data_IF_900862685774
#
_entry.id   IF_900862685774
#
_cell.length_a   1.000
_cell.length_b   1.000
_cell.length_c   1.000
_cell.angle_alpha   90.00
_cell.angle_beta   90.00
_cell.angle_gamma   90.00
#
_symmetry.space_group_name_H-M   'P 1'
#
loop_
_entity.id
_entity.type
_entity.pdbx_description
1 polymer ?
#
# COMPACT_ATOMS: atom_id res chain seq x y z
N UNK A 1 14.26 2.13 19.19
CA UNK A 1 13.98 1.09 17.95
C UNK A 1 14.45 2.03 16.75
N UNK A 2 14.76 0.90 15.42
CA UNK A 2 15.28 1.12 14.15
C UNK A 2 14.35 0.75 13.46
N UNK A 3 14.19 1.80 12.37
CA UNK A 3 12.74 1.32 11.45
C UNK A 3 13.59 1.75 10.70
N UNK A 4 13.12 0.85 9.39
CA UNK A 4 14.08 1.46 7.86
C UNK A 4 12.64 1.51 6.74
N UNK A 5 12.13 2.62 6.40
CA UNK A 5 10.81 2.89 5.45
C UNK A 5 11.24 3.82 4.57
N UNK A 6 10.85 3.21 3.53
CA UNK A 6 11.00 3.97 2.14
C UNK A 6 12.71 3.88 1.66
N UNK A 7 13.55 3.28 2.33
CA UNK A 7 14.65 2.75 2.02
C UNK A 7 15.28 3.98 3.09
N UNK A 8 15.35 4.37 3.40
CA UNK A 8 15.40 5.12 4.78
C UNK A 8 15.63 4.86 6.30
N UNK A 9 16.37 4.89 7.01
CA UNK A 9 16.80 4.55 8.65
C UNK A 9 16.24 5.70 9.52
N UNK A 10 15.32 5.53 10.53
CA UNK A 10 15.01 6.25 11.65
C UNK A 10 14.97 5.53 13.02
N UNK A 11 15.65 6.27 13.65
CA UNK A 11 15.95 5.95 14.62
C UNK A 11 14.90 6.27 15.85
N UNK A 12 14.51 5.78 16.80
CA UNK A 12 12.91 6.35 17.17
C UNK A 12 13.15 6.01 18.97
N UNK A 13 12.63 7.05 19.71
CA UNK A 13 12.19 6.83 21.12
C UNK A 13 10.94 6.20 21.30
N UNK A 14 10.02 5.49 20.65
CA UNK A 14 8.82 5.09 21.12
C UNK A 14 8.21 4.07 21.48
N UNK A 15 7.00 3.66 22.53
CA UNK A 15 6.67 2.72 23.41
C UNK A 15 6.72 1.57 22.34
N UNK A 16 7.03 0.52 22.58
CA UNK A 16 7.53 -1.06 22.18
C UNK A 16 6.51 -1.57 21.68
N UNK A 17 5.17 -1.46 21.90
CA UNK A 17 3.51 -1.70 21.76
C UNK A 17 2.79 -0.67 20.85
N UNK A 18 3.42 0.07 20.85
CA UNK A 18 2.71 1.52 19.79
C UNK A 18 2.58 0.83 18.32
N UNK A 19 1.50 0.99 17.84
CA UNK A 19 1.39 0.86 16.10
C UNK A 19 1.89 1.07 15.24
N UNK A 20 2.74 0.45 14.45
CA UNK A 20 3.11 0.91 13.80
C UNK A 20 2.67 2.30 12.55
N UNK A 21 1.48 2.56 12.17
CA UNK A 21 0.56 2.76 11.95
C UNK A 21 0.24 4.56 12.37
N UNK A 22 0.51 4.66 14.03
CA UNK A 22 0.89 5.71 14.41
C UNK A 22 2.33 6.19 14.48
N UNK A 23 3.45 5.23 14.52
CA UNK A 23 4.80 5.44 14.20
C UNK A 23 4.47 6.45 12.73
N UNK A 24 4.54 5.90 11.94
CA UNK A 24 4.48 6.22 10.31
C UNK A 24 3.86 7.94 10.37
N UNK A 25 2.68 8.16 10.85
CA UNK A 25 1.32 9.19 10.52
C UNK A 25 2.32 10.05 12.04
N UNK A 26 2.61 9.56 12.82
CA UNK A 26 2.77 11.07 14.11
C UNK A 26 4.41 11.01 13.97
N UNK A 27 5.14 10.14 14.23
CA UNK A 27 6.55 10.29 14.24
C UNK A 27 7.63 10.61 13.29
N UNK A 28 6.74 9.63 11.92
CA UNK A 28 7.45 9.93 10.74
C UNK A 28 6.47 10.84 9.75
N UNK A 29 5.95 11.77 10.17
CA UNK A 29 4.87 12.48 9.29
C UNK A 29 3.87 12.21 8.03
N UNK A 30 4.56 10.55 7.78
CA UNK A 30 4.17 9.83 6.77
C UNK A 30 2.46 9.54 6.78
N UNK A 31 1.66 10.46 6.44
CA UNK A 31 0.17 10.54 6.84
C UNK A 31 -0.54 9.76 5.67
N UNK A 32 -0.27 9.29 4.59
CA UNK A 32 -0.39 8.11 3.08
C UNK A 32 -1.52 7.08 3.80
N UNK A 33 -0.89 6.31 4.87
CA UNK A 33 -1.84 5.60 5.07
C UNK A 33 -2.38 5.80 6.19
N UNK A 34 -3.77 5.33 6.12
CA UNK A 34 -4.71 5.87 6.90
C UNK A 34 -5.49 5.25 8.20
N UNK A 35 -5.91 5.45 8.87
CA UNK A 35 -6.90 4.95 9.97
C UNK A 35 -8.09 4.55 9.51
N UNK A 36 -8.96 3.40 9.72
CA UNK A 36 -10.32 3.50 9.02
C UNK A 36 -11.04 2.44 10.26
N UNK A 37 -10.72 1.22 10.20
CA UNK A 37 -11.04 0.39 10.95
C UNK A 37 -10.46 0.14 12.56
N UNK A 38 -9.35 0.07 12.41
CA UNK A 38 -8.47 0.15 13.41
C UNK A 38 -8.43 -1.40 13.96
N UNK A 39 -8.93 -2.16 13.09
CA UNK A 39 -9.14 -3.78 13.33
C UNK A 39 -8.57 -4.78 12.49
N UNK A 40 -7.80 -4.61 11.55
CA UNK A 40 -7.13 -5.34 10.39
C UNK A 40 -8.46 -5.44 9.23
N UNK A 41 -9.27 -5.06 9.32
CA UNK A 41 -10.22 -5.34 8.18
C UNK A 41 -10.23 -4.09 6.89
N UNK A 42 -10.16 -3.03 7.36
CA UNK A 42 -10.68 -2.04 5.89
C UNK A 42 -9.55 -2.04 4.92
N UNK A 43 -7.91 -2.85 5.58
CA UNK A 43 -7.15 -2.43 4.62
C UNK A 43 -6.54 -0.92 4.48
N UNK A 44 -7.01 0.02 4.86
CA UNK A 44 -6.89 1.52 4.35
C UNK A 44 -4.76 1.76 5.16
N UNK A 45 -5.16 1.20 5.99
CA UNK A 45 -3.91 1.65 6.61
C UNK A 45 -2.71 0.34 6.07
N UNK A 46 -2.89 -0.40 4.63
CA UNK A 46 -1.60 -1.02 4.45
C UNK A 46 -0.39 -0.08 4.02
N UNK A 47 0.58 -1.57 4.20
CA UNK A 47 2.05 -1.21 3.88
C UNK A 47 2.43 -2.41 3.74
N UNK A 48 3.80 -2.01 2.80
CA UNK A 48 4.61 -3.58 2.51
C UNK A 48 5.58 -3.77 3.51
N UNK A 49 5.66 -4.90 4.17
CA UNK A 49 6.76 -5.09 5.02
C UNK A 49 7.68 -6.13 4.60
N UNK A 50 8.85 -6.53 3.87
CA UNK A 50 9.52 -7.43 3.51
C UNK A 50 8.72 -7.36 2.14
N UNK A 51 8.29 -6.80 1.25
CA UNK A 51 6.86 -6.60 0.24
C UNK A 51 6.23 -7.03 0.39
N UNK A 52 5.96 -8.28 1.53
CA UNK A 52 4.41 -8.45 1.71
C UNK A 52 3.10 -7.50 2.37
N UNK A 53 1.89 -7.25 2.00
CA UNK A 53 0.75 -6.56 2.45
C UNK A 53 0.49 -6.63 3.88
N UNK A 54 0.47 -6.07 4.41
CA UNK A 54 0.56 -5.63 5.97
C UNK A 54 -0.39 -4.70 6.95
N UNK A 55 -1.47 -4.99 7.85
CA UNK A 55 -2.35 -4.03 8.27
C UNK A 55 -1.23 -3.41 9.53
N UNK A 56 -0.97 -2.31 8.97
CA UNK A 56 -0.11 -1.29 9.71
C UNK A 56 -0.77 -1.06 11.70
N UNK A 57 -2.12 -1.06 10.78
CA UNK A 57 -2.51 -0.51 12.81
C UNK A 57 -3.15 -1.81 13.73
N UNK A 58 -2.87 -2.87 13.23
CA UNK A 58 -2.38 -4.26 13.96
C UNK A 58 -1.08 -4.19 14.24
N UNK A 59 -0.12 -3.92 13.45
CA UNK A 59 1.23 -4.41 13.63
C UNK A 59 2.46 -3.42 14.91
N UNK A 60 2.33 -3.86 15.71
CA UNK A 60 3.88 -3.08 16.59
C UNK A 60 5.19 -2.98 16.37
N UNK A 61 5.12 -1.41 16.27
CA UNK A 61 6.54 -0.74 15.37
C UNK A 61 7.45 -2.00 15.87
N UNK A 62 7.70 -2.27 17.54
CA UNK A 62 9.07 -3.11 17.25
C UNK A 62 8.81 -4.62 16.43
N UNK A 63 7.96 -5.01 16.42
CA UNK A 63 7.80 -6.34 15.64
C UNK A 63 8.61 -6.22 14.33
N UNK A 64 8.68 -5.65 13.44
CA UNK A 64 9.71 -5.25 12.64
C UNK A 64 10.48 -4.19 12.56
N UNK A 65 11.51 -4.00 13.43
CA UNK A 65 12.42 -3.16 13.70
C UNK A 65 13.66 -4.45 12.33
N UNK A 66 13.98 -2.98 11.86
CA UNK A 66 14.94 -3.86 11.34
C UNK A 66 14.73 -4.33 9.70
N UNK A 67 13.63 -4.62 9.54
CA UNK A 67 12.39 -5.14 8.15
C UNK A 67 12.34 -3.51 7.03
N UNK A 68 12.55 -4.14 6.09
CA UNK A 68 11.95 -2.76 4.78
C UNK A 68 10.53 -2.89 5.36
N UNK A 69 10.41 -1.81 5.27
CA UNK A 69 9.26 -1.16 5.31
C UNK A 69 8.68 0.11 3.89
N UNK A 70 7.70 -0.53 3.32
CA UNK A 70 7.34 0.58 2.26
C UNK A 70 5.70 1.25 2.49
N UNK A 71 5.62 2.43 2.45
CA UNK A 71 4.18 2.69 2.27
C UNK A 71 4.70 3.32 1.20
N UNK A 72 2.76 4.47 1.34
CA UNK A 72 2.22 4.99 -0.53
C UNK A 72 3.66 5.78 -0.80
N UNK A 73 3.75 6.44 0.16
CA UNK A 73 4.67 7.37 -0.05
C UNK A 73 6.33 7.03 -0.64
N UNK A 74 6.80 5.67 -0.70
CA UNK A 74 7.68 4.86 -1.05
C UNK A 74 7.35 4.13 -2.37
N UNK A 75 6.20 4.36 -3.29
CA UNK A 75 5.66 3.41 -4.32
C UNK A 75 6.43 4.73 -4.80
N UNK A 76 6.01 5.85 -5.37
CA UNK A 76 6.98 6.19 -6.13
C UNK A 76 8.29 6.29 -6.47
N UNK A 77 8.90 6.27 -7.33
CA UNK A 77 10.73 6.37 -7.34
C UNK A 77 11.06 7.47 -7.99
N UNK A 78 12.35 7.72 -7.56
CA UNK A 78 12.83 9.17 -8.35
C UNK A 78 12.16 10.18 -9.45
N UNK A 79 11.08 10.67 -8.40
CA UNK A 79 10.05 11.58 -9.07
C UNK A 79 9.15 10.99 -10.57
N UNK A 80 8.85 9.32 -10.40
CA UNK A 80 8.34 8.75 -11.37
C UNK A 80 7.17 8.06 -10.14
N UNK A 81 5.83 8.39 -11.03
CA UNK A 81 4.44 6.95 -10.48
C UNK A 81 4.86 5.84 -10.90
N UNK A 82 4.68 5.36 -9.96
CA UNK A 82 4.27 3.63 -10.30
C UNK A 82 3.55 3.43 -11.30
N UNK A 83 3.54 2.48 -12.16
CA UNK A 83 2.77 2.08 -13.38
C UNK A 83 0.98 2.02 -12.82
N UNK A 84 1.17 1.28 -11.59
CA UNK A 84 -0.24 1.52 -10.98
C UNK A 84 -0.72 2.87 -10.49
N UNK A 85 0.05 3.56 -9.93
CA UNK A 85 -0.82 5.16 -9.82
C UNK A 85 -0.81 5.79 -10.64
N UNK A 86 -0.16 5.30 -11.98
CA UNK A 86 -0.92 6.35 -13.34
C UNK A 86 -1.58 5.94 -13.73
N UNK A 87 -1.95 4.25 -13.47
CA UNK A 87 -3.07 3.24 -13.81
C UNK A 87 -4.77 4.05 -12.75
N UNK A 88 -4.21 4.31 -11.64
CA UNK A 88 -5.18 4.95 -11.24
C UNK A 88 -5.77 5.87 -11.64
N UNK A 89 -4.99 6.83 -11.91
CA UNK A 89 -5.24 8.20 -12.34
C UNK A 89 -5.96 7.73 -13.63
N UNK A 90 -5.85 7.32 -14.74
CA UNK A 90 -5.91 7.14 -16.48
C UNK A 90 -7.34 6.96 -15.64
N UNK A 91 -7.73 5.95 -15.15
CA UNK A 91 -9.27 4.86 -14.89
C UNK A 91 -10.03 5.50 -13.66
N UNK A 92 -10.07 6.94 -13.14
CA UNK A 92 -10.76 7.62 -12.24
C UNK A 92 -10.85 6.43 -11.07
N UNK A 93 -9.74 6.04 -10.52
CA UNK A 93 -10.58 4.79 -10.06
C UNK A 93 -10.53 5.13 -8.18
N UNK A 94 -10.39 6.35 -8.03
CA UNK A 94 -10.76 7.41 -6.24
C UNK A 94 -12.10 8.08 -7.20
N UNK A 95 -12.72 8.77 -5.60
CA UNK A 95 -13.16 9.52 -5.40
C UNK A 95 -12.97 10.01 -4.17
N UNK A 96 -13.41 10.09 -2.93
CA UNK A 96 -13.03 10.61 -1.81
C UNK A 96 -11.35 10.48 -1.57
N UNK A 97 -10.42 9.33 -2.08
CA UNK A 97 -9.28 9.21 -1.71
C UNK A 97 -8.82 8.27 -1.12
N UNK A 98 -9.51 8.06 -0.05
CA UNK A 98 -9.24 7.86 1.40
C UNK A 98 -8.44 6.20 1.68
N UNK A 99 -9.55 5.18 1.06
CA UNK A 99 -8.90 4.49 0.72
C UNK A 99 -7.61 3.79 -0.24
N UNK A 100 -7.70 4.79 -1.35
CA UNK A 100 -6.39 4.58 -2.72
C UNK A 100 -5.12 4.15 -1.76
N UNK A 101 -4.67 4.73 -1.18
CA UNK A 101 -3.10 4.44 -0.67
C UNK A 101 -3.01 2.72 0.05
N UNK A 102 -4.30 2.68 0.30
CA UNK A 102 -3.89 0.62 0.94
C UNK A 102 -4.35 0.18 -0.24
N UNK A 103 -5.26 0.60 -1.44
CA UNK A 103 -5.75 -0.04 -2.61
C UNK A 103 -3.97 -0.36 -3.56
N UNK A 104 -3.42 1.09 -3.96
CA UNK A 104 -2.37 0.86 -4.62
C UNK A 104 -1.52 -0.01 -4.00
N UNK A 105 -1.16 0.12 -2.27
CA UNK A 105 -0.01 -0.95 -1.94
C UNK A 105 -0.60 -2.00 -1.99
N UNK A 106 -1.47 -2.59 -1.76
CA UNK A 106 -1.80 -3.99 -2.19
C UNK A 106 -1.75 -4.40 -3.72
N UNK A 107 -2.02 -3.61 -4.52
CA UNK A 107 -1.78 -3.88 -5.68
C UNK A 107 -0.55 -3.76 -6.35
N UNK A 108 0.34 -3.24 -5.97
CA UNK A 108 1.79 -3.17 -6.19
C UNK A 108 2.37 -4.24 -5.59
N UNK A 109 1.91 -5.02 -4.72
CA UNK A 109 2.31 -6.54 -4.16
C UNK A 109 1.85 -7.29 -4.73
N UNK A 110 0.78 -7.54 -5.69
CA UNK A 110 -0.14 -8.27 -6.16
C UNK A 110 0.79 -7.94 -7.62
N UNK A 111 0.91 -7.53 -8.28
CA UNK A 111 1.62 -7.36 -9.87
C UNK A 111 3.01 -7.73 -9.69
N UNK A 112 3.48 -7.01 -8.26
CA UNK A 112 5.63 -7.81 -8.12
C UNK A 112 5.31 -9.07 -8.23
N UNK A 113 3.91 -10.21 -7.30
CA UNK A 113 4.11 -11.96 -7.07
C UNK A 113 3.63 -12.39 -8.59
N UNK A 114 2.69 -11.61 -8.88
CA UNK A 114 1.75 -11.99 -10.29
C UNK A 114 2.13 -10.74 -11.49
N UNK A 115 2.84 -10.47 -12.31
CA UNK A 115 2.50 -9.42 -13.42
C UNK A 115 1.51 -9.52 -14.07
N UNK A 116 0.63 -11.08 -14.27
CA UNK A 116 -0.60 -10.74 -15.38
C UNK A 116 -1.83 -11.93 -14.69
N UNK A 117 -1.68 -10.52 -13.40
CA UNK A 117 -3.52 -11.48 -12.72
C UNK A 117 -4.44 -11.68 -13.80
N UNK A 118 -5.28 -12.43 -13.42
CA UNK A 118 -6.66 -12.93 -13.94
C UNK A 118 -7.46 -11.62 -12.85
N UNK A 119 -8.84 -11.29 -14.05
CA UNK A 119 -9.52 -10.40 -13.11
C UNK A 119 -10.24 -11.44 -11.88
N UNK A 120 -10.24 -12.45 -11.92
CA UNK A 120 -10.49 -13.14 -10.01
C UNK A 120 -9.76 -12.81 -9.67
N UNK A 121 -8.50 -12.99 -9.56
CA UNK A 121 -7.07 -13.06 -8.73
C UNK A 121 -7.15 -11.68 -7.98
N UNK A 122 -7.15 -10.47 -9.10
CA UNK A 122 -7.20 -9.08 -8.65
C UNK A 122 -8.61 -8.74 -7.35
N UNK A 123 -9.35 -9.26 -8.21
CA UNK A 123 -10.61 -8.70 -6.80
C UNK A 123 -10.19 -10.08 -5.78
N UNK A 124 -9.69 -10.91 -5.82
CA UNK A 124 -9.98 -12.01 -4.68
C UNK A 124 -8.15 -10.93 -3.66
N UNK A 125 -7.42 -10.07 -4.06
CA UNK A 125 -5.86 -9.31 -3.85
C UNK A 125 -6.69 -8.15 -3.17
N UNK A 126 -7.80 -8.05 -3.75
CA UNK A 126 -8.64 -6.62 -2.94
C UNK A 126 -9.97 -6.80 -1.98
N UNK A 127 -10.30 -8.10 -1.82
CA UNK A 127 -11.05 -8.45 -0.73
C UNK A 127 -10.99 -7.63 0.66
N UNK A 128 -9.63 -7.61 0.70
CA UNK A 128 -9.50 -7.15 2.12
C UNK A 128 -9.10 -5.30 2.06
N UNK A 129 -9.91 -4.82 0.88
CA UNK A 129 -9.36 -3.53 1.13
C UNK A 129 -11.03 -2.63 0.70
N UNK A 130 -11.30 -2.07 1.56
CA UNK A 130 -12.45 -1.90 1.68
C UNK A 130 -12.67 -0.12 0.83
N UNK A 131 -13.75 0.27 -0.17
CA UNK A 131 -14.13 1.10 -0.69
C UNK A 131 -15.23 1.79 -0.64
N UNK A 132 -15.86 2.61 0.41
CA UNK A 132 -16.97 3.37 0.97
C UNK A 132 -17.51 4.15 -0.19
N UNK A 133 -17.10 4.74 -1.07
CA UNK A 133 -17.75 5.37 -2.72
C UNK A 133 -17.94 4.20 -3.49
N UNK A 134 -17.36 2.81 -3.32
CA UNK A 134 -17.88 1.73 -4.63
C UNK A 134 -16.82 1.78 -5.72
N UNK A 135 -15.81 2.30 -6.07
CA UNK A 135 -15.09 2.05 -7.08
C UNK A 135 -14.40 0.93 -7.47
N UNK A 136 -14.53 -0.04 -6.84
CA UNK A 136 -14.13 -1.43 -7.34
C UNK A 136 -14.07 -1.55 -8.87
N UNK A 137 -15.15 -1.28 -9.63
CA UNK A 137 -14.83 -1.48 -11.22
C UNK A 137 -13.40 -0.65 -11.80
N UNK A 138 -13.42 0.13 -11.47
CA UNK A 138 -11.84 1.19 -12.02
C UNK A 138 -11.07 0.53 -11.30
N UNK A 139 -11.10 0.24 -10.25
CA UNK A 139 -9.87 0.05 -8.96
C UNK A 139 -9.19 -1.71 -10.00
N UNK A 140 -10.28 -2.29 -10.69
CA UNK A 140 -9.84 -3.62 -10.88
C UNK A 140 -9.32 -3.37 -12.20
N UNK A 141 -10.13 -2.51 -12.87
CA UNK A 141 -9.42 -1.79 -14.41
C UNK A 141 -8.33 -1.05 -14.51
N UNK A 142 -8.06 0.08 -13.35
CA UNK A 142 -6.27 0.30 -13.26
C UNK A 142 -5.63 -0.87 -13.01
N UNK A 143 -5.88 -1.95 -12.13
CA UNK A 143 -5.03 -2.63 -12.16
C UNK A 143 -4.95 -3.60 -12.99
N UNK A 144 -5.76 -4.34 -13.93
CA UNK A 144 -5.49 -5.10 -15.27
C UNK A 144 -4.79 -3.63 -16.47
N UNK A 145 -5.05 -2.22 -16.55
CA UNK A 145 -4.20 -1.65 -17.17
C UNK A 145 -2.25 -1.25 -17.19
N UNK A 146 -2.10 -1.30 -15.45
CA UNK A 146 -1.05 -1.52 -14.97
C UNK A 146 -0.18 -3.12 -15.21
N UNK A 147 -0.90 -4.12 -15.07
CA UNK A 147 -0.46 -5.28 -15.59
C UNK A 147 -0.05 -5.13 -17.26
N UNK A 148 -0.31 -4.76 -17.85
CA UNK A 148 -0.41 -4.42 -19.63
C UNK A 148 1.17 -4.18 -20.12
N UNK A 149 1.19 -2.54 -18.99
CA UNK A 149 2.70 -1.52 -19.00
C UNK A 149 3.58 -2.69 -18.23
N UNK A 150 3.29 -3.35 -17.50
CA UNK A 150 4.49 -3.57 -17.07
C UNK A 150 5.23 -5.15 -17.50
N UNK A 151 4.49 -5.72 -18.22
CA UNK A 151 4.34 -6.81 -19.29
C UNK A 151 5.66 -6.31 -20.63
N UNK A 152 5.27 -4.92 -21.27
CA UNK A 152 5.57 -4.66 -21.89
C UNK A 152 7.28 -4.11 -21.95
N UNK A 153 8.09 -4.32 -20.57
CA UNK A 153 9.12 -3.41 -20.19
C UNK A 153 9.96 -4.43 -19.80
N UNK A 154 9.66 -6.33 -19.87
CA UNK A 154 10.54 -7.18 -19.91
C UNK A 154 10.12 -8.17 -20.96
N UNK A 155 9.62 -7.17 -21.85
CA UNK A 155 9.85 -8.41 -23.45
C UNK A 155 11.29 -7.70 -24.47
#
# INVERSE_FOLDING_TARGET
MELVVNQKHYRLEVHPDRMLLWVLRDDLGLTGSKYGCGEGQCGACTVLIDGAPTRSCMTRAASVAGKPITTIEGVAQNGHLHPLQEAFIEADAMQCGYCTPGMIVSGTALLKKNPHPTEAEIRQAMEGNVCRCGTYPRIVAALQMASRISGDQHA
#
